data_IF_520920408905
#
_entry.id   IF_520920408905
#
_cell.length_a   1.000
_cell.length_b   1.000
_cell.length_c   1.000
_cell.angle_alpha   90.00
_cell.angle_beta   90.00
_cell.angle_gamma   90.00
#
_symmetry.space_group_name_H-M   'P 1'
#
loop_
_entity.id
_entity.type
_entity.pdbx_description
1 polymer ?
#
# COMPACT_ATOMS: atom_id res chain seq x y z
N UNK A 1 31.85 -27.81 31.67
CA UNK A 1 32.74 -27.43 31.71
C UNK A 1 33.24 -25.61 31.18
N UNK A 2 32.24 -25.40 30.00
CA UNK A 2 31.93 -24.27 29.83
C UNK A 2 31.85 -23.48 30.55
N UNK A 3 31.29 -22.97 31.70
CA UNK A 3 31.40 -21.89 32.42
C UNK A 3 32.44 -21.38 32.83
N UNK A 4 33.47 -22.39 32.94
CA UNK A 4 34.55 -22.27 33.71
C UNK A 4 35.43 -21.17 33.22
N UNK A 5 35.72 -21.20 31.90
CA UNK A 5 36.36 -20.37 30.13
C UNK A 5 35.89 -19.00 30.92
N UNK A 6 34.86 -18.71 31.22
CA UNK A 6 34.00 -17.56 31.11
C UNK A 6 34.92 -17.02 32.94
N UNK A 7 34.63 -17.59 33.58
CA UNK A 7 35.00 -17.52 35.13
C UNK A 7 37.15 -16.71 34.91
N UNK A 8 37.73 -17.66 34.53
CA UNK A 8 38.83 -17.94 34.31
C UNK A 8 39.41 -16.47 33.45
N UNK A 9 38.10 -15.95 32.54
CA UNK A 9 38.30 -14.66 31.77
C UNK A 9 37.58 -14.09 31.29
N UNK A 10 37.13 -12.83 32.82
CA UNK A 10 35.98 -12.59 32.99
C UNK A 10 36.15 -10.89 31.96
N UNK A 11 37.37 -10.12 31.10
CA UNK A 11 37.39 -9.26 30.79
C UNK A 11 36.56 -9.80 29.47
N UNK A 12 37.30 -10.99 29.23
CA UNK A 12 36.46 -11.78 27.62
C UNK A 12 35.10 -12.06 27.53
N UNK A 13 34.29 -12.31 29.19
CA UNK A 13 32.83 -12.26 29.17
C UNK A 13 32.46 -10.96 28.75
N UNK A 14 33.05 -9.97 29.81
CA UNK A 14 32.41 -8.68 29.44
C UNK A 14 32.20 -7.82 27.67
N UNK A 15 33.63 -8.18 27.07
CA UNK A 15 33.88 -7.54 25.98
C UNK A 15 32.82 -8.40 25.38
N UNK A 16 32.59 -10.24 25.50
CA UNK A 16 31.35 -10.66 24.37
C UNK A 16 30.20 -10.03 24.38
N UNK A 17 29.59 -9.69 26.27
CA UNK A 17 28.23 -9.08 26.60
C UNK A 17 28.46 -7.91 25.89
N UNK A 18 28.95 -7.10 25.92
CA UNK A 18 29.18 -5.69 25.05
C UNK A 18 29.09 -5.73 23.68
N UNK A 19 29.77 -6.90 22.78
CA UNK A 19 28.90 -6.85 21.65
C UNK A 19 27.59 -7.37 21.22
N UNK A 20 27.18 -8.25 22.51
CA UNK A 20 25.84 -8.31 22.01
C UNK A 20 25.51 -7.08 22.29
N UNK A 21 25.37 -6.71 23.14
CA UNK A 21 24.32 -5.42 23.51
C UNK A 21 24.82 -4.44 21.92
N UNK A 22 25.97 -4.20 21.13
CA UNK A 22 26.11 -3.53 20.34
C UNK A 22 25.51 -4.05 19.30
N UNK A 23 26.01 -5.14 18.61
CA UNK A 23 24.89 -5.62 17.63
C UNK A 23 23.63 -5.63 17.41
N UNK A 24 23.02 -6.49 18.95
CA UNK A 24 20.98 -5.96 19.01
C UNK A 24 20.80 -4.79 18.90
N UNK A 25 21.60 -3.77 19.65
CA UNK A 25 21.04 -2.20 19.14
C UNK A 25 21.13 -1.59 18.00
N UNK A 26 22.51 -2.14 17.00
CA UNK A 26 22.45 -1.71 15.32
C UNK A 26 20.94 -2.70 14.92
N UNK A 27 21.18 -3.66 15.41
CA UNK A 27 19.58 -4.97 14.88
C UNK A 27 18.35 -4.17 14.93
N UNK A 28 18.03 -3.66 16.51
CA UNK A 28 16.97 -2.95 16.65
C UNK A 28 16.27 -1.89 15.69
N UNK A 29 17.45 -1.03 15.27
CA UNK A 29 17.31 -0.02 14.59
C UNK A 29 16.87 -0.27 13.05
N UNK A 30 17.09 -1.78 12.26
CA UNK A 30 17.38 -1.99 11.00
C UNK A 30 15.51 -3.12 11.03
N UNK A 31 15.25 -3.48 12.11
CA UNK A 31 13.80 -4.45 12.32
C UNK A 31 12.71 -4.09 11.93
N UNK A 32 11.51 -3.96 10.46
CA UNK A 32 11.05 -3.55 10.19
C UNK A 32 9.54 -3.97 11.23
N UNK A 33 8.84 -2.65 11.13
CA UNK A 33 7.77 -2.40 12.69
C UNK A 33 6.56 -2.61 12.04
N UNK A 34 5.71 -3.66 12.66
CA UNK A 34 4.64 -3.94 12.37
C UNK A 34 3.75 -4.20 12.83
N UNK A 35 1.88 -4.07 12.79
CA UNK A 35 1.26 -4.72 14.02
C UNK A 35 0.99 -6.38 13.96
N UNK A 36 0.91 -7.08 12.81
CA UNK A 36 1.01 -8.44 13.77
C UNK A 36 2.19 -8.80 12.59
N UNK A 37 2.44 -9.88 13.17
CA UNK A 37 3.56 -10.81 11.99
C UNK A 37 3.27 -10.75 10.42
N UNK A 38 3.86 -11.00 9.33
CA UNK A 38 3.63 -11.42 8.03
C UNK A 38 3.07 -12.93 7.92
N UNK A 39 1.78 -13.00 8.62
CA UNK A 39 1.44 -14.74 8.28
C UNK A 39 0.42 -14.12 7.14
N UNK A 40 0.07 -13.04 6.44
CA UNK A 40 -1.30 -12.94 5.36
C UNK A 40 -0.36 -14.13 3.94
N UNK A 41 -0.59 -14.88 3.54
CA UNK A 41 -0.20 -15.35 2.04
C UNK A 41 0.03 -14.17 1.04
N UNK A 42 1.08 -14.05 0.40
CA UNK A 42 1.94 -13.15 -0.41
C UNK A 42 0.42 -13.32 -1.69
N UNK A 43 0.06 -11.89 -2.59
CA UNK A 43 -1.07 -12.04 -3.21
C UNK A 43 -0.76 -10.95 -4.27
N UNK A 44 -0.89 -11.57 -5.48
CA UNK A 44 -0.64 -10.70 -6.88
C UNK A 44 -2.22 -9.93 -7.02
N UNK A 45 -2.56 -8.81 -7.53
CA UNK A 45 -3.80 -8.72 -7.84
C UNK A 45 -3.55 -8.17 -9.37
N UNK A 46 -4.42 -8.90 -10.31
CA UNK A 46 -4.81 -8.39 -11.61
C UNK A 46 -6.31 -7.55 -11.82
N UNK A 47 -6.08 -6.31 -12.74
CA UNK A 47 -6.85 -5.69 -12.83
C UNK A 47 -7.48 -5.26 -14.08
N UNK A 48 -8.77 -5.70 -14.44
CA UNK A 48 -9.09 -5.22 -15.77
C UNK A 48 -10.27 -4.25 -15.71
N UNK A 49 -10.63 -3.35 -16.96
CA UNK A 49 -11.73 -2.51 -17.06
C UNK A 49 -12.64 -3.01 -18.75
N UNK A 50 -14.06 -3.38 -18.53
CA UNK A 50 -14.96 -3.70 -19.58
C UNK A 50 -15.82 -2.32 -19.11
N UNK A 51 -15.68 -1.25 -20.00
CA UNK A 51 -16.90 -0.26 -20.05
C UNK A 51 -17.92 -0.42 -20.14
N UNK A 52 -19.72 -0.44 -19.74
CA UNK A 52 -20.81 -0.76 -20.32
C UNK A 52 -20.72 -2.19 -20.41
N UNK A 53 -20.05 -3.22 -19.27
CA UNK A 53 -20.38 -4.51 -19.48
C UNK A 53 -20.70 -4.70 -17.60
N UNK A 54 -21.93 -5.28 -17.66
CA UNK A 54 -22.41 -5.82 -16.42
C UNK A 54 -21.42 -7.08 -16.39
N UNK A 55 -21.65 -7.57 -14.67
CA UNK A 55 -20.77 -8.27 -14.06
C UNK A 55 -20.86 -9.36 -14.85
N UNK A 56 -21.73 -9.96 -15.26
CA UNK A 56 -21.65 -11.20 -15.73
C UNK A 56 -20.62 -11.52 -17.29
N UNK A 57 -21.24 -10.54 -17.84
CA UNK A 57 -20.52 -10.28 -19.27
C UNK A 57 -18.88 -10.23 -18.89
N UNK A 58 -18.36 -9.30 -17.65
CA UNK A 58 -16.88 -9.45 -17.54
C UNK A 58 -16.64 -10.71 -16.50
N UNK A 59 -17.42 -11.64 -15.93
CA UNK A 59 -17.08 -12.93 -15.50
C UNK A 59 -16.85 -13.61 -16.56
N UNK A 60 -17.63 -13.56 -17.80
CA UNK A 60 -17.99 -14.72 -19.01
C UNK A 60 -16.37 -14.27 -19.96
N UNK A 61 -16.35 -12.68 -20.21
CA UNK A 61 -15.36 -12.66 -21.17
C UNK A 61 -13.71 -11.85 -21.01
N UNK A 62 -14.08 -11.80 -19.61
CA UNK A 62 -12.55 -10.96 -19.13
C UNK A 62 -12.03 -11.87 -18.29
N UNK A 63 -12.66 -12.18 -16.81
CA UNK A 63 -12.17 -13.15 -15.88
C UNK A 63 -11.64 -14.63 -16.29
N UNK A 64 -12.91 -14.93 -16.80
CA UNK A 64 -12.92 -16.91 -17.48
C UNK A 64 -11.53 -16.38 -18.11
N UNK A 65 -11.23 -16.00 -19.22
CA UNK A 65 -9.71 -16.09 -20.29
C UNK A 65 -8.75 -15.90 -19.70
N UNK A 66 -8.50 -14.90 -18.29
CA UNK A 66 -7.07 -14.39 -17.64
C UNK A 66 -7.32 -16.01 -16.64
N UNK A 67 -8.33 -16.11 -15.94
CA UNK A 67 -8.16 -17.05 -15.04
C UNK A 67 -7.57 -18.56 -15.31
N UNK A 68 -8.32 -18.76 -16.49
CA UNK A 68 -7.58 -20.12 -17.34
C UNK A 68 -6.04 -20.16 -17.73
N UNK A 69 -5.79 -19.08 -18.15
CA UNK A 69 -3.91 -18.69 -18.08
C UNK A 69 -3.11 -18.75 -16.89
N UNK A 70 -3.76 -17.73 -16.02
CA UNK A 70 -3.04 -17.97 -14.79
C UNK A 70 -3.13 -18.73 -14.20
N UNK A 71 -3.86 -19.97 -14.16
CA UNK A 71 -4.23 -20.91 -13.44
C UNK A 71 -2.66 -21.68 -13.96
N UNK A 72 -2.33 -22.86 -12.74
CA UNK A 72 -1.02 -23.14 -12.69
C UNK A 72 0.02 -22.63 -12.41
N UNK A 73 -0.37 -21.10 -12.37
CA UNK A 73 1.25 -20.50 -12.06
C UNK A 73 2.21 -21.01 -10.78
N UNK A 74 3.36 -21.44 -10.93
CA UNK A 74 4.29 -21.86 -9.57
C UNK A 74 4.14 -21.21 -8.53
N UNK A 75 3.64 -22.15 -7.14
CA UNK A 75 3.53 -21.92 -5.75
C UNK A 75 2.05 -21.09 -5.52
N UNK A 76 1.23 -20.76 -6.28
CA UNK A 76 -0.05 -20.68 -6.51
C UNK A 76 -0.95 -21.65 -5.55
N UNK A 77 -1.86 -20.95 -4.11
CA UNK A 77 -2.39 -21.67 -3.09
C UNK A 77 -3.73 -21.47 -4.02
N UNK A 78 -4.63 -20.53 -4.05
CA UNK A 78 -5.53 -20.38 -4.87
C UNK A 78 -5.73 -19.15 -5.41
N UNK A 79 -6.73 -18.88 -6.36
CA UNK A 79 -7.18 -17.12 -7.33
C UNK A 79 -8.66 -17.25 -6.74
N UNK A 80 -8.99 -15.99 -6.80
CA UNK A 80 -10.43 -15.44 -6.59
C UNK A 80 -10.57 -14.38 -7.67
N UNK A 81 -11.77 -14.66 -8.27
CA UNK A 81 -11.94 -13.30 -8.88
C UNK A 81 -13.64 -12.19 -8.18
N UNK A 82 -13.58 -11.20 -8.68
CA UNK A 82 -14.53 -10.14 -8.04
C UNK A 82 -14.70 -9.14 -9.27
N UNK A 83 -16.16 -9.64 -9.97
CA UNK A 83 -16.45 -8.57 -11.32
C UNK A 83 -17.85 -7.63 -10.67
N UNK A 84 -17.90 -6.65 -11.29
CA UNK A 84 -18.90 -5.30 -10.62
C UNK A 84 -19.57 -5.42 -11.50
N UNK A 85 -20.71 -4.19 -11.56
CA UNK A 85 -21.74 -4.24 -12.90
C UNK A 85 -21.22 -2.88 -13.40
N UNK A 86 -20.34 -2.22 -12.85
CA UNK A 86 -19.40 -0.95 -13.58
C UNK A 86 -18.46 -1.60 -14.74
N UNK A 87 -18.13 -2.83 -14.56
CA UNK A 87 -17.10 -3.37 -15.93
C UNK A 87 -16.01 -3.52 -15.07
N UNK A 88 -16.05 -3.31 -13.75
CA UNK A 88 -14.51 -3.91 -13.23
C UNK A 88 -14.32 -5.27 -13.13
N UNK A 89 -13.02 -5.22 -12.92
CA UNK A 89 -12.61 -7.38 -13.07
C UNK A 89 -11.23 -7.15 -11.67
N UNK A 90 -10.93 -8.27 -10.76
CA UNK A 90 -10.46 -8.06 -9.97
C UNK A 90 -10.08 -9.48 -9.67
N UNK A 91 -9.07 -9.58 -9.93
CA UNK A 91 -8.40 -11.17 -10.09
C UNK A 91 -7.16 -11.75 -8.52
N UNK A 92 -7.04 -12.02 -7.83
CA UNK A 92 -6.63 -11.90 -6.72
C UNK A 92 -5.77 -13.35 -6.79
N UNK A 93 -4.89 -13.27 -7.04
CA UNK A 93 -3.76 -14.73 -7.06
C UNK A 93 -3.10 -14.53 -5.75
N UNK A 94 -3.21 -15.95 -4.85
CA UNK A 94 -2.81 -15.78 -3.11
C UNK A 94 -1.35 -16.66 -3.87
N UNK A 95 -0.56 -17.01 -3.09
CA UNK A 95 0.35 -17.63 -2.90
C UNK A 95 1.07 -18.32 -1.90
N UNK A 96 1.86 -19.66 -1.61
CA UNK A 96 2.45 -19.79 -0.61
C UNK A 96 3.13 -18.71 0.14
N UNK A 97 3.08 -18.82 1.37
CA UNK A 97 3.86 -17.85 2.38
C UNK A 97 5.49 -18.07 2.03
N UNK A 98 6.30 -17.41 2.20
CA UNK A 98 7.75 -17.43 1.75
C UNK A 98 7.87 -17.06 0.09
N UNK A 99 6.66 -16.91 -0.58
CA UNK A 99 7.43 -16.62 -2.09
C UNK A 99 7.92 -15.39 -2.66
N UNK A 100 8.75 -15.43 -3.42
CA UNK A 100 8.84 -13.74 -3.82
C UNK A 100 8.09 -13.18 -4.55
N UNK A 101 7.35 -12.20 -4.27
CA UNK A 101 6.41 -10.75 -4.80
C UNK A 101 6.64 -10.59 -5.64
N UNK A 102 8.28 -10.71 -6.39
CA UNK A 102 8.32 -9.95 -7.51
C UNK A 102 8.54 -10.86 -9.02
N UNK A 103 8.97 -12.08 -8.43
CA UNK A 103 8.74 -13.34 -9.58
C UNK A 103 7.32 -13.70 -9.43
N UNK A 104 6.63 -13.96 -8.30
CA UNK A 104 5.20 -13.87 -8.74
C UNK A 104 4.38 -13.58 -9.88
N UNK A 105 4.52 -11.80 -9.11
CA UNK A 105 4.19 -10.80 -10.08
C UNK A 105 4.69 -10.71 -12.09
N UNK A 106 5.91 -11.57 -12.26
CA UNK A 106 6.66 -11.48 -13.70
C UNK A 106 5.87 -12.67 -14.21
N UNK A 107 5.50 -13.80 -12.95
CA UNK A 107 4.81 -14.84 -13.41
C UNK A 107 3.12 -14.96 -14.03
N UNK A 108 2.77 -14.13 -13.44
CA UNK A 108 1.54 -13.98 -13.56
C UNK A 108 1.10 -12.76 -14.57
N UNK A 109 1.59 -11.82 -14.86
CA UNK A 109 1.98 -10.87 -15.97
C UNK A 109 2.66 -11.67 -17.31
N UNK A 110 3.18 -12.66 -17.29
CA UNK A 110 3.51 -13.26 -18.50
C UNK A 110 2.05 -14.10 -19.43
N UNK A 111 1.17 -14.73 -17.57
CA UNK A 111 0.39 -15.45 -18.08
C UNK A 111 -0.91 -14.87 -18.81
N UNK A 112 -1.17 -13.32 -18.05
CA UNK A 112 -1.87 -12.28 -18.36
C UNK A 112 -1.88 -12.13 -19.97
N UNK A 113 -0.65 -11.88 -20.24
CA UNK A 113 -0.06 -11.40 -21.82
C UNK A 113 -0.30 -12.36 -22.68
N UNK A 114 -0.46 -14.00 -22.26
CA UNK A 114 -1.29 -14.86 -23.43
C UNK A 114 -2.24 -14.66 -23.48
N UNK A 115 -3.16 -14.40 -22.43
CA UNK A 115 -4.68 -14.27 -21.56
C UNK A 115 -5.04 -13.24 -22.86
N UNK A 116 -4.18 -11.89 -23.08
CA UNK A 116 -4.64 -10.51 -23.89
C UNK A 116 -5.10 -10.93 -25.19
N UNK A 117 -4.58 -11.93 -25.71
CA UNK A 117 -5.06 -12.44 -27.62
C UNK A 117 -6.93 -12.72 -27.09
N UNK A 118 -7.32 -13.44 -26.27
CA UNK A 118 -8.53 -13.46 -26.45
C UNK A 118 -9.72 -12.59 -25.33
N UNK A 119 -8.97 -11.17 -25.31
CA UNK A 119 -10.04 -10.56 -24.44
C UNK A 119 -10.75 -9.81 -25.40
N UNK A 120 -12.03 -9.25 -25.06
CA UNK A 120 -12.33 -8.19 -26.19
C UNK A 120 -11.77 -6.92 -26.10
N UNK A 121 -11.92 -6.45 -27.06
CA UNK A 121 -10.53 -5.16 -28.63
C UNK A 121 -10.98 -4.22 -26.91
N UNK A 122 -12.04 -3.40 -26.05
CA UNK A 122 -11.84 -1.99 -25.62
C UNK A 122 -11.23 -2.80 -24.08
N UNK A 123 -11.44 -3.85 -23.50
CA UNK A 123 -10.54 -4.32 -22.94
C UNK A 123 -9.10 -4.02 -22.97
N UNK A 124 -8.67 -4.54 -24.25
CA UNK A 124 -6.94 -4.46 -24.68
C UNK A 124 -6.59 -3.70 -24.91
N UNK A 125 -7.40 -2.49 -25.26
CA UNK A 125 -6.87 -1.04 -25.59
C UNK A 125 -6.94 -0.28 -24.32
N UNK A 126 -7.73 -0.47 -22.97
CA UNK A 126 -7.55 0.07 -21.66
C UNK A 126 -6.15 -0.29 -20.68
N UNK A 127 -6.17 -2.34 -21.20
CA UNK A 127 -4.91 -2.39 -21.10
C UNK A 127 -5.55 -3.47 -19.48
N UNK A 128 -4.65 -4.54 -19.34
CA UNK A 128 -5.14 -5.10 -17.95
C UNK A 128 -3.42 -5.13 -17.27
N UNK A 129 -3.64 -4.78 -15.96
CA UNK A 129 -2.70 -4.15 -15.08
C UNK A 129 -2.51 -5.63 -14.10
N UNK A 130 -1.08 -5.93 -13.82
CA UNK A 130 -0.68 -6.56 -12.50
C UNK A 130 0.18 -6.01 -11.71
N UNK A 131 -0.55 -6.52 -9.97
CA UNK A 131 0.47 -5.39 -9.22
C UNK A 131 0.26 -6.32 -7.72
N UNK A 132 1.26 -6.34 -7.13
CA UNK A 132 1.63 -6.78 -5.61
C UNK A 132 0.27 -6.32 -4.87
N UNK A 133 -0.31 -6.92 -4.22
CA UNK A 133 -1.42 -6.86 -3.60
C UNK A 133 -0.83 -6.76 -2.40
N UNK A 134 -0.95 -5.58 -1.43
CA UNK A 134 -0.68 -5.01 -0.17
C UNK A 134 -1.99 -5.69 0.91
N UNK A 135 -2.09 -6.36 1.78
CA UNK A 135 -3.29 -6.84 2.52
C UNK A 135 -4.02 -5.80 3.32
N UNK A 136 -2.92 -4.91 3.81
CA UNK A 136 -3.30 -3.42 4.41
C UNK A 136 -3.42 -2.19 4.57
N UNK A 137 -4.31 -1.97 4.52
CA UNK A 137 -4.15 -0.12 4.56
C UNK A 137 -3.58 0.04 5.57
N UNK A 138 -2.21 1.19 5.29
CA UNK A 138 -1.37 1.94 6.10
C UNK A 138 -2.37 3.33 6.96
N UNK A 139 -2.86 4.12 6.31
CA UNK A 139 -3.56 5.35 6.56
C UNK A 139 -4.55 5.73 4.70
N UNK A 140 -5.37 6.15 5.45
CA UNK A 140 -5.88 7.00 4.11
C UNK A 140 -6.01 8.89 4.54
N UNK A 141 -5.86 9.17 3.24
CA UNK A 141 -5.40 10.84 3.02
C UNK A 141 -7.00 11.00 2.27
N UNK A 142 -7.71 12.31 2.95
CA UNK A 142 -8.91 12.65 2.53
C UNK A 142 -8.82 14.04 2.22
N UNK A 143 -8.49 13.97 1.04
CA UNK A 143 -8.54 15.78 0.27
C UNK A 143 -10.20 16.20 0.23
N UNK A 144 -10.07 17.41 0.52
CA UNK A 144 -11.50 18.47 1.08
C UNK A 144 -11.12 19.46 0.65
N UNK A 145 -12.57 20.04 0.08
CA UNK A 145 -12.72 21.42 0.36
C UNK A 145 -13.25 22.29 1.27
N UNK A 146 -12.54 23.68 1.57
CA UNK A 146 -12.96 24.17 2.21
C UNK A 146 -14.56 25.18 2.14
N UNK A 147 -15.57 25.47 2.83
CA UNK A 147 -16.90 25.91 2.33
C UNK A 147 -16.76 27.30 2.21
N UNK A 148 -17.11 27.82 1.55
CA UNK A 148 -17.08 29.47 1.23
C UNK A 148 -18.14 29.87 2.40
N UNK A 149 -18.38 31.50 2.56
CA UNK A 149 -18.68 31.92 3.30
C UNK A 149 -20.69 32.01 3.16
N UNK A 150 -21.09 31.61 1.71
CA UNK A 150 -22.42 31.18 1.62
C UNK A 150 -22.88 29.59 1.68
N UNK A 151 -21.92 29.18 2.31
CA UNK A 151 -22.05 27.21 2.69
C UNK A 151 -21.72 26.67 1.43
N UNK A 152 -21.50 26.60 0.52
CA UNK A 152 -21.05 26.63 -0.89
C UNK A 152 -19.35 25.87 -0.72
N UNK A 153 -19.32 24.78 -1.47
CA UNK A 153 -17.62 24.14 -1.47
C UNK A 153 -17.17 24.91 -2.70
N UNK A 154 -15.57 25.24 -2.26
CA UNK A 154 -14.98 26.20 -2.75
C UNK A 154 -14.55 24.88 -4.66
N UNK A 155 -14.48 23.69 -4.17
CA UNK A 155 -13.99 22.72 -5.59
C UNK A 155 -15.47 21.93 -4.93
N UNK A 156 -15.60 21.53 -6.23
CA UNK A 156 -16.03 19.77 -6.47
C UNK A 156 -16.05 18.76 -6.14
N UNK A 157 -16.26 17.53 -6.08
CA UNK A 157 -15.36 16.04 -5.54
C UNK A 157 -14.43 15.66 -6.93
N UNK A 158 -14.95 16.05 -8.06
CA UNK A 158 -14.44 15.96 -9.30
C UNK A 158 -12.96 16.66 -9.68
N UNK A 159 -13.23 17.91 -9.19
CA UNK A 159 -11.78 19.08 -8.97
C UNK A 159 -10.78 18.41 -8.49
N UNK A 160 -11.60 17.94 -7.21
CA UNK A 160 -10.24 17.37 -6.25
C UNK A 160 -9.86 15.82 -6.38
N UNK A 161 -10.92 15.16 -6.98
CA UNK A 161 -9.84 13.71 -7.69
C UNK A 161 -9.26 14.11 -8.64
N UNK A 162 -9.87 14.73 -9.56
CA UNK A 162 -8.18 15.46 -10.49
C UNK A 162 -7.00 15.54 -10.01
N UNK A 163 -7.33 16.73 -9.17
CA UNK A 163 -6.63 17.19 -8.64
C UNK A 163 -5.16 16.37 -7.70
N UNK A 164 -6.21 15.48 -6.74
CA UNK A 164 -5.34 14.25 -6.46
C UNK A 164 -4.67 13.63 -7.53
N UNK A 165 -4.84 12.95 -8.52
CA UNK A 165 -4.51 12.46 -9.36
C UNK A 165 -3.29 13.07 -9.75
N UNK A 166 -3.16 13.76 -10.53
CA UNK A 166 -2.44 14.98 -11.14
C UNK A 166 -1.07 15.43 -9.99
N UNK A 167 -1.57 15.56 -8.85
CA UNK A 167 -0.69 16.15 -8.11
C UNK A 167 -0.21 15.80 -6.61
N UNK A 168 -1.44 14.71 -6.18
CA UNK A 168 -0.71 14.00 -4.94
C UNK A 168 -0.25 12.52 -4.89
N UNK A 169 -0.78 12.00 -5.89
CA UNK A 169 -0.90 10.17 -6.49
C UNK A 169 0.20 9.70 -6.31
N UNK A 170 0.55 10.16 -6.91
CA UNK A 170 2.38 9.90 -7.72
C UNK A 170 3.14 10.66 -6.65
N UNK A 171 2.89 11.19 -6.34
CA UNK A 171 4.12 12.08 -4.98
C UNK A 171 4.39 11.12 -3.74
N UNK A 172 3.22 10.26 -3.12
CA UNK A 172 2.42 9.73 -2.08
C UNK A 172 2.86 7.95 -2.60
N UNK A 173 2.56 8.11 -3.66
CA UNK A 173 3.94 6.30 -4.48
C UNK A 173 5.07 6.42 -4.14
N UNK A 174 6.02 7.56 -4.72
CA UNK A 174 7.61 7.51 -4.40
C UNK A 174 7.77 7.52 -3.20
N UNK A 175 7.07 7.68 -2.44
CA UNK A 175 7.60 7.39 -0.65
C UNK A 175 8.16 6.58 -0.03
N UNK A 176 9.23 6.01 0.02
CA UNK A 176 9.71 4.98 0.42
C UNK A 176 9.19 3.92 1.58
N UNK A 177 8.54 2.86 1.09
CA UNK A 177 7.79 1.77 2.06
C UNK A 177 6.15 2.07 1.64
N UNK A 178 5.74 2.87 0.69
CA UNK A 178 5.20 2.69 0.14
C UNK A 178 4.80 1.94 -1.19
N UNK A 179 3.50 0.96 -1.15
CA UNK A 179 3.26 -0.34 -2.03
C UNK A 179 2.57 0.15 -3.56
N UNK A 180 1.49 0.52 -3.00
CA UNK A 180 0.24 1.19 -4.03
C UNK A 180 -0.61 2.38 -3.18
N UNK A 181 -0.85 3.20 -3.96
CA UNK A 181 -1.70 4.36 -3.59
C UNK A 181 -3.01 4.23 -4.49
N UNK A 182 -4.48 3.83 -3.77
CA UNK A 182 -5.91 3.82 -4.59
C UNK A 182 -6.84 5.12 -4.29
N UNK A 183 -7.47 5.02 -4.91
CA UNK A 183 -8.33 6.28 -4.82
C UNK A 183 -9.84 4.81 -4.38
N UNK A 184 -10.32 5.85 -3.26
CA UNK A 184 -11.79 4.76 -2.90
C UNK A 184 -12.72 5.78 -3.20
N UNK A 185 -13.11 5.43 -4.51
CA UNK A 185 -14.14 6.42 -5.19
C UNK A 185 -13.62 7.43 -6.49
N UNK A 186 -12.51 7.22 -7.28
CA UNK A 186 -11.93 7.69 -8.20
C UNK A 186 -13.47 8.64 -9.46
N UNK A 187 -13.15 9.99 -9.38
CA UNK A 187 -13.92 10.78 -10.12
C UNK A 187 -13.11 11.19 -11.95
N UNK A 188 -12.29 10.54 -12.25
CA UNK A 188 -11.68 10.99 -13.56
C UNK A 188 -12.96 12.29 -14.18
N UNK A 189 -12.22 13.35 -15.06
CA UNK A 189 -12.88 13.60 -16.30
C UNK A 189 -13.10 13.09 -17.00
N UNK A 190 -14.18 13.13 -17.63
CA UNK A 190 -14.46 12.46 -18.85
C UNK A 190 -15.37 13.59 -19.70
N UNK A 191 -15.49 13.04 -21.06
CA UNK A 191 -16.56 14.38 -21.88
C UNK A 191 -17.51 12.62 -22.19
N UNK A 192 -18.91 13.19 -21.07
CA UNK A 192 -19.86 12.60 -21.00
C UNK A 192 -21.03 13.19 -22.28
N UNK A 193 -21.61 12.00 -23.06
CA UNK A 193 -23.00 12.52 -24.19
C UNK A 193 -23.87 11.95 -23.56
N UNK A 194 -24.95 12.50 -23.71
CA UNK A 194 -26.20 12.23 -23.21
C UNK A 194 -27.15 11.72 -24.25
N UNK A 195 -27.09 10.56 -25.23
CA UNK A 195 -28.27 10.29 -26.33
C UNK A 195 -29.11 10.52 -26.43
N UNK A 196 -30.05 11.16 -27.20
CA UNK A 196 -31.66 11.35 -26.89
C UNK A 196 -32.15 10.12 -27.99
N UNK A 197 -32.67 8.72 -27.39
CA UNK A 197 -33.30 7.76 -28.19
C UNK A 197 -34.30 7.96 -29.19
N UNK A 198 -34.62 9.22 -28.95
CA UNK A 198 -35.80 9.54 -29.50
C UNK A 198 -35.37 10.18 -30.98
N UNK A 199 -34.39 11.37 -30.64
CA UNK A 199 -34.10 11.63 -32.09
C UNK A 199 -33.03 11.06 -32.76
N UNK A 200 -32.53 9.95 -32.55
CA UNK A 200 -31.74 9.04 -33.37
C UNK A 200 -32.41 7.99 -33.79
N UNK A 201 -33.54 7.54 -33.11
CA UNK A 201 -34.59 6.66 -33.94
C UNK A 201 -35.03 7.14 -34.95
N UNK A 202 -35.83 8.78 -34.90
CA UNK A 202 -36.11 9.94 -35.69
C UNK A 202 -35.14 10.02 -37.36
N UNK A 203 -33.80 9.75 -37.07
CA UNK A 203 -32.64 10.03 -38.24
C UNK A 203 -32.43 8.44 -38.63
N UNK A 204 -32.89 7.46 -38.22
CA UNK A 204 -32.35 6.19 -38.30
C UNK A 204 -30.87 5.37 -37.96
N UNK A 205 -30.53 6.56 -36.69
CA UNK A 205 -29.51 5.85 -36.20
C UNK A 205 -29.50 5.47 -34.50
N UNK A 206 -28.14 4.88 -34.20
CA UNK A 206 -28.22 3.74 -33.53
C UNK A 206 -26.75 4.77 -32.39
N UNK A 207 -27.25 4.38 -31.52
CA UNK A 207 -25.84 5.05 -30.43
C UNK A 207 -24.54 4.52 -30.81
N UNK A 208 -24.47 2.71 -31.04
CA UNK A 208 -23.14 2.32 -32.02
C UNK A 208 -22.10 3.52 -33.11
N UNK A 209 -23.48 4.38 -33.65
CA UNK A 209 -23.17 4.85 -34.89
C UNK A 209 -22.23 6.28 -34.27
N UNK A 210 -23.24 6.82 -33.10
CA UNK A 210 -22.52 8.00 -32.37
C UNK A 210 -21.19 7.84 -31.98
N UNK A 211 -20.73 6.42 -31.11
CA UNK A 211 -19.73 5.75 -31.06
C UNK A 211 -18.56 5.95 -31.72
N UNK A 212 -18.95 5.66 -33.03
CA UNK A 212 -18.01 5.34 -34.40
C UNK A 212 -17.68 6.85 -34.47
N UNK A 213 -18.78 7.62 -34.87
CA UNK A 213 -18.27 9.22 -35.24
C UNK A 213 -17.59 9.53 -34.16
N UNK A 214 -17.92 9.61 -33.04
CA UNK A 214 -16.58 10.00 -31.62
C UNK A 214 -15.67 9.54 -32.12
N UNK A 215 -15.16 8.41 -32.22
CA UNK A 215 -13.85 7.61 -32.21
C UNK A 215 -12.82 7.85 -33.50
N UNK A 216 -14.10 8.28 -35.08
CA UNK A 216 -13.12 8.53 -35.81
C UNK A 216 -12.48 10.13 -35.70
N UNK A 217 -13.09 10.93 -35.01
CA UNK A 217 -13.03 12.41 -35.35
C UNK A 217 -12.15 13.00 -34.15
N UNK A 218 -12.46 11.92 -32.75
CA UNK A 218 -11.85 12.56 -31.68
C UNK A 218 -10.09 11.56 -31.80
N UNK A 219 -9.53 11.67 -32.12
CA UNK A 219 -8.14 10.72 -32.71
C UNK A 219 -6.81 11.94 -32.96
N UNK A 220 -5.85 11.61 -31.93
CA UNK A 220 -4.54 12.58 -32.22
C UNK A 220 -3.75 11.50 -33.41
N UNK A 221 -3.84 12.26 -34.28
CA UNK A 221 -2.95 11.58 -35.47
C UNK A 221 -1.63 12.75 -36.15
N UNK A 222 -0.51 12.00 -36.39
CA UNK A 222 0.66 11.98 -36.65
C UNK A 222 0.58 12.87 -38.56
N UNK A 223 -0.03 13.36 -38.15
CA UNK A 223 -0.10 13.84 -39.91
C UNK A 223 0.73 13.98 -40.76
N UNK A 224 2.40 14.27 -40.39
CA UNK A 224 3.50 13.86 -41.05
C UNK A 224 4.16 15.42 -41.03
N UNK A 225 5.17 15.47 -42.18
CA UNK A 225 5.54 16.78 -42.83
C UNK A 225 6.10 16.86 -43.98
N UNK A 226 5.84 18.23 -44.50
CA UNK A 226 6.00 18.76 -46.27
C UNK A 226 6.93 19.06 -45.99
N UNK A 227 7.82 18.75 -47.50
CA UNK A 227 9.36 18.98 -47.59
C UNK A 227 10.27 18.34 -47.11
N UNK A 228 10.06 16.91 -46.96
CA UNK A 228 10.63 15.89 -46.05
C UNK A 228 11.36 15.31 -47.50
N UNK A 229 12.56 15.14 -47.35
CA UNK A 229 13.28 13.79 -48.11
C UNK A 229 12.51 12.38 -48.44
N UNK A 230 12.31 11.91 -49.72
CA UNK A 230 12.59 12.26 -50.70
C UNK A 230 12.00 13.15 -51.48
N UNK A 231 13.33 14.43 -52.21
CA UNK A 231 12.48 15.06 -52.93
C UNK A 231 12.86 15.06 -54.72
N UNK A 232 12.24 15.85 -55.55
CA UNK A 232 12.81 15.74 -56.93
C UNK A 232 14.02 16.37 -57.04
N UNK A 233 14.89 15.76 -57.91
CA UNK A 233 15.86 16.50 -58.47
C UNK A 233 15.65 17.76 -59.17
N UNK A 234 16.43 19.03 -58.44
CA UNK A 234 15.99 20.24 -58.63
C UNK A 234 15.63 21.13 -57.26
N UNK A 235 14.72 20.61 -56.74
CA UNK A 235 13.87 21.32 -55.55
C UNK A 235 14.43 21.26 -54.78
N UNK A 236 14.59 22.91 -54.74
CA UNK A 236 15.42 23.35 -53.16
C UNK A 236 14.51 23.79 -52.07
N UNK A 237 14.15 22.89 -51.30
CA UNK A 237 12.93 22.74 -50.23
C UNK A 237 14.01 23.13 -48.74
N UNK A 238 14.02 24.19 -48.79
CA UNK A 238 14.77 25.49 -47.68
C UNK A 238 13.74 24.80 -46.53
N UNK A 239 12.96 24.42 -46.14
CA UNK A 239 12.30 24.34 -44.52
C UNK A 239 11.10 23.01 -44.95
N UNK A 240 11.66 22.25 -43.75
CA UNK A 240 10.45 20.95 -43.32
C UNK A 240 9.11 21.72 -42.75
N UNK A 241 8.13 21.60 -42.86
CA UNK A 241 6.47 22.25 -42.34
C UNK A 241 6.15 20.73 -41.89
N UNK A 242 6.04 21.09 -39.87
CA UNK A 242 5.11 20.40 -39.58
C UNK A 242 3.86 20.01 -39.63
N UNK A 243 2.98 19.24 -40.54
CA UNK A 243 1.81 19.35 -40.08
C UNK A 243 1.00 18.87 -38.58
N UNK A 244 0.35 20.19 -38.23
CA UNK A 244 -0.38 19.86 -36.64
C UNK A 244 -1.68 19.85 -37.39
N UNK A 245 -2.18 18.67 -36.76
CA UNK A 245 -3.66 18.21 -36.39
C UNK A 245 -4.18 18.86 -35.14
N UNK A 246 -5.39 19.02 -35.29
CA UNK A 246 -6.04 19.66 -33.95
C UNK A 246 -6.45 18.65 -32.98
N UNK A 247 -6.20 17.08 -32.89
CA UNK A 247 -5.82 16.15 -32.13
C UNK A 247 -6.91 15.82 -31.08
N UNK A 248 -7.18 15.60 -30.14
CA UNK A 248 -7.74 14.90 -29.12
C UNK A 248 -8.75 16.17 -28.95
N UNK A 249 -10.41 16.11 -29.13
CA UNK A 249 -11.22 17.27 -28.46
C UNK A 249 -10.97 17.53 -27.00
N UNK A 250 -11.24 18.54 -26.32
CA UNK A 250 -11.27 18.95 -25.65
C UNK A 250 -12.18 19.69 -24.72
N UNK A 251 -12.73 20.55 -25.40
CA UNK A 251 -14.19 21.39 -24.76
C UNK A 251 -15.26 20.53 -24.99
N UNK A 252 -16.38 21.02 -24.34
CA UNK A 252 -18.24 20.53 -25.04
C UNK A 252 -18.29 20.93 -26.35
N UNK A 253 -18.29 22.10 -27.08
CA UNK A 253 -18.17 22.38 -27.95
C UNK A 253 -17.62 22.00 -29.22
N UNK A 254 -16.89 21.24 -29.10
CA UNK A 254 -15.83 20.53 -29.73
C UNK A 254 -16.44 19.31 -30.11
N UNK A 255 -16.78 18.69 -28.76
CA UNK A 255 -17.55 17.62 -29.09
C UNK A 255 -18.66 17.81 -29.77
N UNK A 256 -19.59 18.60 -29.68
CA UNK A 256 -21.11 19.16 -30.20
C UNK A 256 -21.00 19.25 -31.52
N UNK A 257 -19.72 20.06 -31.97
CA UNK A 257 -19.77 20.03 -33.78
C UNK A 257 -18.69 18.63 -34.08
N UNK A 258 -19.20 16.99 -33.53
CA UNK A 258 -18.89 16.21 -34.21
C UNK A 258 -20.12 16.17 -35.41
N UNK A 259 -19.80 15.78 -36.40
CA UNK A 259 -20.75 15.34 -37.38
C UNK A 259 -20.89 13.51 -37.25
N UNK A 260 -22.07 13.11 -37.25
CA UNK A 260 -22.88 11.74 -36.51
C UNK A 260 -23.33 11.16 -37.52
N UNK A 261 -23.93 12.23 -39.22
CA UNK A 261 -24.58 11.55 -39.99
C UNK A 261 -24.25 12.23 -41.15
N UNK A 262 -24.23 12.21 -42.60
CA UNK A 262 -24.08 13.05 -43.73
C UNK A 262 -25.55 12.45 -44.16
N UNK A 263 -26.20 13.25 -44.89
CA UNK A 263 -27.54 12.35 -45.53
C UNK A 263 -26.79 12.80 -47.32
N UNK A 264 -27.83 12.23 -48.09
CA UNK A 264 -27.49 11.61 -49.43
C UNK A 264 -27.69 13.30 -50.16
N UNK A 265 -28.29 14.02 -49.72
CA UNK A 265 -28.00 15.55 -49.91
C UNK A 265 -27.24 16.49 -49.74
N UNK A 266 -25.94 16.07 -48.41
CA UNK A 266 -25.24 17.02 -47.96
C UNK A 266 -25.57 17.48 -46.61
N UNK A 267 -27.21 17.18 -45.90
CA UNK A 267 -27.46 17.52 -44.74
C UNK A 267 -26.45 17.19 -43.56
N UNK A 268 -25.87 17.59 -43.11
CA UNK A 268 -24.99 17.32 -41.73
C UNK A 268 -26.18 17.36 -40.24
N UNK A 269 -25.60 15.85 -39.99
CA UNK A 269 -26.34 15.98 -38.36
C UNK A 269 -25.02 15.93 -37.65
N UNK A 270 -25.19 16.85 -36.66
CA UNK A 270 -24.17 17.11 -35.35
C UNK A 270 -24.46 16.31 -34.34
N UNK A 271 -23.53 15.78 -33.34
CA UNK A 271 -23.64 15.56 -32.26
C UNK A 271 -24.70 16.45 -31.22
N UNK A 272 -24.56 17.50 -31.45
CA UNK A 272 -25.54 18.62 -30.32
C UNK A 272 -27.07 17.97 -31.13
N UNK A 273 -27.67 17.68 -31.99
CA UNK A 273 -28.41 17.43 -32.73
C UNK A 273 -29.25 15.97 -32.36
N UNK A 274 -28.55 15.45 -31.70
CA UNK A 274 -29.07 13.92 -31.06
C UNK A 274 -28.87 14.06 -29.53
N UNK A 275 -28.07 15.09 -28.90
CA UNK A 275 -27.85 14.66 -27.67
C UNK A 275 -29.26 15.29 -26.87
N UNK A 276 -29.65 14.63 -25.31
CA UNK A 276 -30.77 15.66 -24.76
C UNK A 276 -30.39 17.14 -25.13
N UNK A 277 -31.57 17.65 -24.65
CA UNK A 277 -31.58 19.34 -24.63
C UNK A 277 -31.03 19.99 -23.15
N UNK A 278 -29.95 20.55 -23.04
CA UNK A 278 -29.78 21.54 -21.40
C UNK A 278 -30.99 22.09 -20.87
N UNK A 279 -31.74 21.43 -20.12
CA UNK A 279 -32.83 22.13 -19.14
C UNK A 279 -32.07 22.54 -17.93
N UNK A 280 -33.10 23.49 -17.76
CA UNK A 280 -32.73 24.25 -16.09
C UNK A 280 -33.80 24.36 -15.23
N UNK A 281 -33.16 23.75 -14.06
CA UNK A 281 -34.49 24.01 -13.11
C UNK A 281 -35.36 25.12 -12.69
N UNK A 282 -35.89 25.52 -11.60
CA UNK A 282 -36.64 26.53 -11.02
C UNK A 282 -35.51 27.14 -10.34
N UNK A 283 -34.44 26.74 -10.49
CA UNK A 283 -32.94 27.37 -9.22
C UNK A 283 -31.86 28.02 -10.17
N UNK A 284 -32.35 27.59 -11.66
CA UNK A 284 -31.29 28.10 -12.81
C UNK A 284 -29.97 26.77 -12.75
N UNK A 285 -30.44 25.62 -12.19
CA UNK A 285 -29.24 24.58 -12.53
C UNK A 285 -29.39 24.01 -13.54
N UNK A 286 -28.50 23.23 -14.00
CA UNK A 286 -28.69 22.05 -15.14
C UNK A 286 -29.49 21.16 -14.66
N UNK A 287 -30.82 20.57 -15.02
CA UNK A 287 -31.18 19.38 -14.52
C UNK A 287 -31.11 18.17 -15.37
N UNK A 288 -31.05 18.85 -17.01
CA UNK A 288 -30.72 17.93 -18.28
C UNK A 288 -29.19 18.66 -18.73
N UNK A 289 -28.88 17.82 -19.21
CA UNK A 289 -27.09 18.05 -20.35
C UNK A 289 -27.31 17.48 -21.29
N UNK A 290 -27.03 17.72 -22.50
CA UNK A 290 -26.75 17.21 -24.02
C UNK A 290 -24.91 16.63 -23.89
N UNK A 291 -23.65 17.44 -23.66
CA UNK A 291 -22.63 17.08 -23.89
C UNK A 291 -22.05 17.51 -22.73
N UNK A 292 -21.38 17.27 -21.59
CA UNK A 292 -20.66 17.63 -20.58
C UNK A 292 -19.44 17.19 -20.28
N UNK A 293 -18.63 18.06 -19.65
CA UNK A 293 -17.17 17.57 -19.08
C UNK A 293 -17.93 17.04 -17.52
N UNK A 294 -17.91 16.02 -17.06
CA UNK A 294 -18.15 15.16 -16.10
C UNK A 294 -17.48 13.99 -15.50
N UNK A 295 -18.04 13.32 -14.55
CA UNK A 295 -17.69 12.29 -13.73
C UNK A 295 -17.19 11.18 -14.71
N UNK A 296 -16.31 10.13 -15.26
CA UNK A 296 -15.93 8.90 -15.79
C UNK A 296 -17.13 7.65 -15.24
N UNK A 297 -17.21 7.91 -13.61
CA UNK A 297 -17.83 7.04 -13.17
C UNK A 297 -18.72 7.64 -11.78
N UNK A 298 -19.76 7.75 -11.64
CA UNK A 298 -21.03 7.85 -10.80
C UNK A 298 -20.88 7.29 -9.20
N UNK A 299 -21.00 5.90 -9.59
CA UNK A 299 -21.25 4.66 -9.10
C UNK A 299 -20.92 4.85 -7.28
N UNK A 300 -19.64 5.10 -7.15
CA UNK A 300 -18.40 5.37 -5.82
C UNK A 300 -18.94 6.62 -6.02
N UNK A 301 -18.80 7.30 -4.63
CA UNK A 301 -18.41 8.65 -4.24
C UNK A 301 -17.72 8.78 -2.82
N UNK A 302 -16.83 9.35 -2.17
CA UNK A 302 -16.42 9.20 -1.14
C UNK A 302 -16.67 10.78 -0.31
N UNK A 303 -17.14 10.67 1.12
CA UNK A 303 -17.59 11.54 2.31
C UNK A 303 -17.16 11.39 3.22
N UNK A 304 -16.99 12.76 3.85
CA UNK A 304 -15.85 12.59 5.07
C UNK A 304 -16.38 13.93 5.90
N UNK A 305 -17.02 13.42 7.23
CA UNK A 305 -18.05 13.68 7.92
C UNK A 305 -19.23 14.08 7.19
N UNK A 306 -19.68 13.44 6.21
CA UNK A 306 -20.94 14.08 5.47
C UNK A 306 -20.78 14.99 4.44
N UNK A 307 -19.01 15.35 3.95
CA UNK A 307 -18.95 16.05 3.07
C UNK A 307 -18.46 15.55 1.81
N UNK A 308 -18.43 16.15 0.93
CA UNK A 308 -18.12 15.50 -0.12
C UNK A 308 -16.14 15.68 -0.25
N UNK A 309 -15.63 14.22 -0.77
CA UNK A 309 -14.09 13.88 -0.07
C UNK A 309 -13.36 13.25 -1.71
N UNK A 310 -12.22 13.24 -1.07
CA UNK A 310 -11.40 12.22 -2.10
C UNK A 310 -10.50 11.68 -1.42
N UNK A 311 -10.70 10.25 -0.94
CA UNK A 311 -10.03 9.13 -0.25
C UNK A 311 -9.02 8.58 -1.10
N UNK A 312 -7.56 8.65 -0.63
CA UNK A 312 -6.77 7.70 -1.23
C UNK A 312 -6.48 7.00 -0.18
N UNK A 313 -6.50 5.63 -0.35
CA UNK A 313 -6.00 4.79 0.39
C UNK A 313 -4.35 4.28 0.06
N UNK A 314 -3.58 4.44 0.94
CA UNK A 314 -1.78 4.01 0.65
C UNK A 314 -1.86 2.67 1.60
N UNK A 315 -1.51 2.28 0.37
CA UNK A 315 -0.81 0.49 0.86
C UNK A 315 0.51 0.66 1.58
N UNK A 316 0.97 -0.58 2.24
CA UNK A 316 2.54 -0.87 2.84
C UNK A 316 2.75 -1.62 1.81
N UNK A 317 4.17 -1.39 1.64
CA UNK A 317 4.93 -2.60 1.07
C UNK A 317 5.21 -3.59 1.86
N UNK A 318 4.93 -4.70 1.75
CA UNK A 318 5.08 -5.64 2.55
C UNK A 318 6.79 -5.72 3.02
N UNK A 319 7.01 -6.28 4.69
CA UNK A 319 8.73 -5.90 5.05
C UNK A 319 8.94 -4.47 4.74
N UNK A 320 8.15 -3.42 4.81
CA UNK A 320 8.52 -2.40 5.22
C UNK A 320 8.22 -1.78 6.73
N UNK A 321 8.75 -1.01 7.29
CA UNK A 321 8.47 -0.20 8.31
C UNK A 321 7.24 1.07 8.82
N UNK A 322 6.02 0.18 9.01
CA UNK A 322 4.98 1.22 8.95
C UNK A 322 5.00 2.72 9.91
N UNK A 323 5.45 2.60 10.74
CA UNK A 323 5.96 3.74 11.92
C UNK A 323 6.75 4.63 10.60
N UNK A 324 7.74 4.56 10.21
CA UNK A 324 8.51 5.04 9.47
C UNK A 324 7.55 5.78 8.22
N UNK A 325 7.18 4.81 7.51
CA UNK A 325 6.10 5.10 6.58
C UNK A 325 5.00 6.36 6.36
N UNK A 326 4.39 5.65 7.46
CA UNK A 326 3.02 6.88 7.53
C UNK A 326 4.25 8.04 7.90
N UNK A 327 4.96 7.98 8.94
CA UNK A 327 5.56 9.66 9.21
C UNK A 327 6.75 10.04 8.07
N UNK A 328 7.13 9.16 7.15
CA UNK A 328 7.21 10.17 5.50
C UNK A 328 5.89 10.53 4.92
N UNK A 329 5.06 9.66 4.87
CA UNK A 329 3.50 10.33 3.91
C UNK A 329 3.28 11.35 4.85
N UNK A 330 3.06 11.56 6.15
CA UNK A 330 2.64 12.98 6.42
C UNK A 330 3.92 14.05 6.90
N UNK A 331 4.72 13.79 6.48
CA UNK A 331 5.48 14.88 5.85
C UNK A 331 5.65 15.44 4.64
N UNK A 332 5.34 14.05 3.67
CA UNK A 332 4.99 14.56 2.41
C UNK A 332 3.87 15.23 2.02
N UNK A 333 2.83 15.38 2.59
CA UNK A 333 1.60 16.03 2.56
C UNK A 333 1.51 17.17 3.61
N UNK A 334 2.43 17.59 4.11
CA UNK A 334 2.68 18.80 4.91
C UNK A 334 3.39 19.60 3.91
N UNK A 335 4.23 19.00 3.25
CA UNK A 335 5.03 19.64 1.75
C UNK A 335 3.94 20.05 0.69
N UNK A 336 2.95 18.85 0.49
CA UNK A 336 2.43 19.17 -0.98
C UNK A 336 1.04 19.93 -0.35
N UNK A 337 0.85 20.50 1.05
CA UNK A 337 -0.07 21.00 1.73
C UNK A 337 -0.05 22.82 1.21
N UNK A 338 1.29 22.94 1.75
CA UNK A 338 1.93 24.54 1.04
C UNK A 338 1.93 24.88 -0.49
N UNK A 339 1.29 23.44 -1.59
CA UNK A 339 1.06 23.67 -3.02
C UNK A 339 -0.17 23.48 -3.45
N UNK A 340 -1.12 23.34 -2.44
CA UNK A 340 -2.78 22.98 -2.58
C UNK A 340 -3.03 24.99 -2.99
N UNK A 341 -4.12 24.81 -3.82
CA UNK A 341 -4.57 25.64 -4.19
C UNK A 341 -5.54 26.18 -2.74
N UNK A 342 -5.95 27.82 -2.79
CA UNK A 342 -6.79 27.90 -1.93
C UNK A 342 -7.99 27.87 -1.81
N UNK A 343 -8.39 26.89 -0.77
CA UNK A 343 -9.76 26.14 -0.16
C UNK A 343 -9.41 24.85 -0.40
N UNK A 344 -8.42 24.48 -0.87
CA UNK A 344 -8.10 22.62 -0.76
C UNK A 344 -7.12 22.35 0.95
N UNK A 345 -7.99 21.40 1.45
CA UNK A 345 -7.25 20.92 2.91
C UNK A 345 -7.12 19.14 2.38
N UNK A 346 -6.33 18.75 3.76
CA UNK A 346 -6.34 17.34 4.02
C UNK A 346 -6.54 16.97 5.07
N UNK A 347 -7.61 15.51 5.53
CA UNK A 347 -7.36 15.14 6.62
C UNK A 347 -6.78 13.15 6.24
N UNK A 348 -6.00 13.03 7.30
CA UNK A 348 -5.77 11.78 7.95
C UNK A 348 -6.55 11.23 8.77
N UNK A 349 -8.07 10.64 8.61
CA UNK A 349 -8.68 10.13 9.70
C UNK A 349 -8.59 8.44 9.63
N UNK A 350 -8.25 7.72 9.17
CA UNK A 350 -7.49 6.22 9.08
C UNK A 350 -6.45 6.43 8.84
N UNK A 351 -6.03 5.93 10.43
CA UNK A 351 -4.00 5.61 10.06
C UNK A 351 -4.31 4.50 11.07
N UNK A 352 -3.57 3.06 10.47
CA UNK A 352 -3.30 2.21 11.69
C UNK A 352 -1.69 2.21 12.82
N UNK A 353 -1.15 3.44 11.89
CA UNK A 353 0.30 3.52 12.68
C UNK A 353 -0.18 4.50 14.60
N UNK A 354 -1.42 4.95 14.48
CA UNK A 354 -1.54 5.20 16.12
C UNK A 354 -1.87 4.13 16.91
N UNK A 355 -2.27 3.15 16.62
CA UNK A 355 -2.48 1.67 17.34
C UNK A 355 -0.95 0.96 17.57
N UNK A 356 -0.38 1.23 16.52
CA UNK A 356 1.22 0.42 16.37
C UNK A 356 1.89 0.91 17.34
N UNK A 357 1.94 2.68 17.35
CA UNK A 357 3.13 3.51 18.03
C UNK A 357 1.99 3.19 19.55
N UNK A 358 1.22 3.45 20.21
CA UNK A 358 0.86 2.77 21.47
C UNK A 358 1.09 1.74 21.88
N UNK A 359 0.80 0.81 21.18
CA UNK A 359 1.29 -0.67 21.24
C UNK A 359 2.28 -0.94 21.82
N UNK A 360 3.49 -0.44 20.90
CA UNK A 360 5.16 -0.17 21.02
C UNK A 360 5.23 0.66 22.33
N UNK A 361 4.25 1.82 22.51
CA UNK A 361 4.78 2.57 24.03
C UNK A 361 4.46 1.69 25.35
N UNK A 362 2.92 0.85 25.42
CA UNK A 362 2.78 0.78 26.44
C UNK A 362 3.63 -1.05 26.44
N UNK A 363 4.18 -1.53 25.11
CA UNK A 363 5.01 -2.42 25.74
C UNK A 363 6.77 -2.24 26.16
N UNK A 364 7.00 -1.17 26.06
CA UNK A 364 8.10 -0.43 26.77
C UNK A 364 7.63 -0.01 27.86
N UNK A 365 6.79 0.81 28.21
CA UNK A 365 6.30 0.50 29.86
C UNK A 365 5.97 -0.61 30.31
N UNK A 366 5.38 -1.33 30.21
CA UNK A 366 5.47 -2.73 30.08
C UNK A 366 6.76 -3.25 30.56
N UNK A 367 7.33 -3.63 29.94
CA UNK A 367 9.44 -3.79 29.72
C UNK A 367 9.79 -3.32 31.38
N UNK A 368 9.63 -1.61 31.27
CA UNK A 368 9.62 -0.49 32.33
C UNK A 368 9.68 -1.69 34.04
N UNK A 369 7.80 -1.79 33.97
CA UNK A 369 7.39 -2.26 34.77
C UNK A 369 7.53 -3.55 35.24
N UNK A 370 7.86 -4.08 34.64
CA UNK A 370 8.30 -5.80 34.85
C UNK A 370 10.10 -5.92 35.07
N UNK A 371 10.76 -5.03 35.31
CA UNK A 371 11.98 -4.81 35.15
C UNK A 371 12.29 -4.21 36.43
N UNK A 372 11.53 -3.09 36.91
CA UNK A 372 10.95 -2.83 38.40
C UNK A 372 10.65 -3.51 39.79
N UNK A 373 10.03 -4.53 39.40
CA UNK A 373 9.15 -5.15 39.76
C UNK A 373 9.88 -6.31 39.74
N UNK A 374 10.65 -7.52 39.04
CA UNK A 374 11.57 -8.09 39.27
C UNK A 374 12.71 -7.77 39.75
N UNK A 375 13.16 -6.37 39.96
CA UNK A 375 14.26 -5.59 40.95
C UNK A 375 13.67 -6.57 41.97
N UNK A 376 12.60 -5.35 42.65
CA UNK A 376 12.43 -5.67 43.91
C UNK A 376 12.08 -6.59 44.65
N UNK A 377 11.66 -7.43 43.76
CA UNK A 377 11.16 -9.65 44.23
C UNK A 377 12.56 -10.14 44.58
N UNK A 378 13.85 -9.57 43.54
CA UNK A 378 14.81 -10.14 43.82
C UNK A 378 15.17 -9.46 44.51
N UNK A 379 15.53 -8.48 45.13
CA UNK A 379 15.99 -7.58 46.39
C UNK A 379 15.45 -7.86 47.60
N UNK A 380 14.34 -8.65 47.31
CA UNK A 380 13.43 -8.92 48.92
C UNK A 380 13.82 -10.44 49.35
N UNK A 381 14.21 -10.60 48.15
CA UNK A 381 14.66 -12.57 48.43
C UNK A 381 15.76 -12.81 49.10
N UNK A 382 16.56 -12.17 48.00
CA UNK A 382 18.07 -11.97 47.94
C UNK A 382 19.04 -11.45 49.09
N UNK A 383 18.17 -10.38 50.12
CA UNK A 383 18.90 -9.09 50.88
C UNK A 383 19.74 -8.29 50.54
N UNK A 384 20.66 -8.68 49.59
CA UNK A 384 21.84 -8.44 49.23
C UNK A 384 21.65 -7.76 47.71
N UNK A 385 22.21 -6.21 47.76
CA UNK A 385 21.81 -4.99 46.81
C UNK A 385 22.60 -5.59 45.46
N UNK A 386 23.84 -6.24 46.38
CA UNK A 386 25.05 -6.53 45.06
C UNK A 386 25.16 -7.80 44.27
N UNK A 387 24.34 -8.58 45.23
CA UNK A 387 23.81 -9.74 44.22
C UNK A 387 22.76 -10.19 43.28
N UNK A 388 21.56 -8.87 43.45
CA UNK A 388 20.60 -8.52 42.76
C UNK A 388 20.76 -7.79 41.48
N UNK A 389 22.29 -6.65 41.64
CA UNK A 389 22.58 -6.26 40.67
C UNK A 389 23.38 -7.39 39.33
N UNK A 390 23.32 -8.66 39.73
CA UNK A 390 23.79 -9.44 38.50
C UNK A 390 22.64 -9.92 37.59
N UNK A 391 21.49 -10.35 38.15
CA UNK A 391 20.48 -11.12 37.08
C UNK A 391 20.27 -9.22 36.42
N UNK A 392 19.84 -8.57 37.17
CA UNK A 392 19.30 -6.98 36.84
C UNK A 392 20.50 -6.66 35.62
N UNK A 393 21.88 -7.14 35.19
CA UNK A 393 22.59 -6.93 34.12
C UNK A 393 22.74 -7.47 32.87
N UNK A 394 22.10 -8.93 33.18
CA UNK A 394 21.61 -10.23 32.05
C UNK A 394 20.76 -9.98 31.55
N UNK A 395 19.42 -9.30 32.27
CA UNK A 395 18.11 -9.32 31.84
C UNK A 395 18.63 -7.88 30.22
N UNK A 396 18.84 -6.72 30.46
CA UNK A 396 19.43 -6.28 29.42
C UNK A 396 20.13 -6.75 27.95
N UNK A 397 21.27 -7.24 28.29
CA UNK A 397 22.11 -7.72 27.87
C UNK A 397 21.69 -9.20 26.91
N UNK A 398 20.60 -9.90 27.37
CA UNK A 398 19.98 -10.89 26.59
C UNK A 398 18.35 -10.48 25.65
N UNK A 399 17.95 -9.69 26.16
CA UNK A 399 17.01 -9.07 26.28
C UNK A 399 17.28 -8.15 24.18
N UNK A 400 18.29 -7.10 24.60
CA UNK A 400 19.29 -6.44 23.51
C UNK A 400 19.71 -7.64 22.06
N UNK A 401 20.17 -8.50 22.51
CA UNK A 401 20.98 -9.40 21.92
C UNK A 401 20.02 -10.44 21.43
N UNK A 402 18.79 -10.70 21.74
CA UNK A 402 17.50 -11.05 21.10
C UNK A 402 16.86 -10.61 19.46
N UNK A 403 17.28 -8.77 19.92
CA UNK A 403 17.22 -8.07 18.53
C UNK A 403 17.93 -8.66 17.56
N UNK A 404 19.16 -9.23 17.81
CA UNK A 404 20.18 -9.07 16.63
C UNK A 404 19.68 -10.87 16.10
N UNK A 405 19.29 -11.84 16.85
CA UNK A 405 18.93 -13.04 16.34
C UNK A 405 17.29 -12.62 15.59
N UNK A 406 16.77 -11.79 16.40
CA UNK A 406 15.56 -11.99 15.09
C UNK A 406 15.06 -10.99 13.86
N UNK A 407 16.78 -10.20 13.63
CA UNK A 407 17.26 -9.68 12.30
C UNK A 407 17.67 -10.54 11.60
N UNK A 408 18.38 -11.60 12.60
CA UNK A 408 19.39 -12.78 11.49
C UNK A 408 18.02 -13.78 10.91
N UNK A 409 17.04 -13.90 11.59
CA UNK A 409 16.19 -14.93 11.47
C UNK A 409 14.85 -14.06 10.42
N UNK A 410 14.81 -13.44 10.06
CA UNK A 410 13.82 -12.40 9.41
C UNK A 410 12.65 -12.01 9.93
N UNK A 411 12.82 -11.91 11.73
CA UNK A 411 11.50 -11.36 12.53
C UNK A 411 11.01 -10.16 12.69
N UNK A 412 10.19 -9.51 12.46
CA UNK A 412 9.17 -8.55 12.15
C UNK A 412 9.33 -7.83 13.65
N UNK A 413 9.20 -6.77 14.68
CA UNK A 413 9.01 -5.61 16.04
C UNK A 413 7.39 -5.68 15.82
N UNK A 414 6.64 -6.51 16.45
CA UNK A 414 5.24 -6.66 16.45
C UNK A 414 4.74 -6.89 17.56
N UNK A 415 3.33 -6.65 18.09
CA UNK A 415 3.05 -6.86 19.14
C UNK A 415 2.94 -8.31 19.73
N UNK A 416 2.77 -9.49 18.86
CA UNK A 416 3.20 -10.77 19.67
C UNK A 416 4.54 -10.79 19.87
N UNK A 417 5.79 -10.53 19.42
CA UNK A 417 6.76 -10.36 19.40
C UNK A 417 7.25 -9.63 20.78
N UNK A 418 6.51 -8.58 21.00
CA UNK A 418 7.25 -7.81 21.88
C UNK A 418 6.43 -8.27 23.50
N UNK A 419 5.13 -8.96 23.26
CA UNK A 419 4.81 -9.71 24.28
C UNK A 419 5.52 -11.67 24.62
N UNK A 420 6.46 -11.64 23.80
CA UNK A 420 7.00 -12.83 23.98
C UNK A 420 8.33 -12.60 24.93
N UNK A 421 9.24 -10.99 24.09
CA UNK A 421 10.05 -10.35 24.97
C UNK A 421 9.93 -10.18 26.75
N UNK A 422 8.66 -9.77 27.16
CA UNK A 422 8.10 -9.47 28.39
C UNK A 422 7.91 -10.72 28.58
N UNK A 423 7.52 -12.17 28.32
CA UNK A 423 7.31 -13.24 28.96
C UNK A 423 8.85 -13.37 29.48
N UNK A 424 9.54 -13.65 28.42
CA UNK A 424 11.00 -13.98 28.40
C UNK A 424 11.63 -13.41 29.73
N UNK A 425 11.33 -12.01 30.28
CA UNK A 425 12.38 -11.56 31.26
C UNK A 425 12.22 -12.38 32.26
N UNK A 426 10.75 -12.59 32.63
CA UNK A 426 10.69 -13.63 34.01
C UNK A 426 11.07 -14.95 33.81
N UNK A 427 11.54 -15.71 32.91
CA UNK A 427 12.21 -17.05 32.62
C UNK A 427 13.85 -16.68 32.11
N UNK A 428 14.32 -15.32 32.55
CA UNK A 428 15.78 -14.93 32.31
C UNK A 428 16.21 -15.12 33.48
N UNK A 429 15.67 -13.99 34.17
CA UNK A 429 15.25 -13.47 36.01
C UNK A 429 15.51 -15.08 36.25
N UNK A 430 14.53 -16.13 36.28
CA UNK A 430 14.32 -17.36 37.21
C UNK A 430 15.85 -18.10 37.26
N UNK A 431 16.61 -18.37 35.38
CA UNK A 431 17.61 -18.80 35.78
C UNK A 431 18.59 -18.13 35.90
N UNK A 432 19.22 -16.85 35.88
CA UNK A 432 20.03 -15.68 37.05
C UNK A 432 19.96 -15.75 38.38
N UNK A 433 18.51 -15.84 38.81
CA UNK A 433 18.54 -15.64 40.43
C UNK A 433 19.25 -17.38 40.99
N UNK A 434 18.72 -18.79 40.23
CA UNK A 434 19.24 -19.75 40.81
C UNK A 434 20.64 -20.25 40.70
N UNK A 435 21.04 -19.17 39.78
CA UNK A 435 23.03 -19.24 39.50
C UNK A 435 23.54 -18.35 40.61
N UNK A 436 22.63 -17.27 41.14
CA UNK A 436 23.17 -16.63 42.08
C UNK A 436 22.83 -17.68 43.63
N UNK A 437 22.39 -17.67 44.16
CA UNK A 437 21.74 -18.23 44.71
C UNK A 437 22.41 -19.57 45.61
N UNK A 438 22.62 -20.51 43.70
CA UNK A 438 23.85 -21.51 44.50
C UNK A 438 25.15 -20.67 45.03
N UNK A 439 25.51 -19.61 44.37
CA UNK A 439 26.91 -19.30 44.57
C UNK A 439 26.91 -18.59 45.52
N UNK A 440 25.91 -18.11 46.21
CA UNK A 440 25.65 -17.69 48.15
C UNK A 440 25.92 -18.87 48.61
N UNK A 441 25.02 -19.63 48.50
CA UNK A 441 25.02 -21.35 49.32
C UNK A 441 26.60 -21.66 49.42
N UNK A 442 27.35 -21.84 48.17
CA UNK A 442 28.45 -21.86 48.66
C UNK A 442 29.39 -20.78 49.32
N UNK A 443 29.06 -19.50 48.41
CA UNK A 443 30.36 -19.02 49.75
C UNK A 443 29.89 -18.85 51.30
N UNK A 444 28.48 -19.12 51.43
CA UNK A 444 28.15 -18.81 52.86
C UNK A 444 28.45 -20.58 53.49
N UNK A 445 29.15 -21.36 52.99
CA UNK A 445 30.27 -22.62 53.40
C UNK A 445 31.42 -22.13 53.59
N UNK A 446 31.62 -20.89 53.02
CA UNK A 446 33.59 -20.47 53.35
C UNK A 446 34.18 -20.72 51.92
N UNK A 447 33.83 -21.12 50.93
CA UNK A 447 34.47 -20.84 49.57
C UNK A 447 34.47 -19.53 49.14
N UNK A 448 36.01 -19.07 48.33
CA UNK A 448 35.89 -17.95 48.02
C UNK A 448 35.46 -17.98 46.92
N UNK A 449 34.21 -16.79 46.12
CA UNK A 449 33.85 -16.28 45.02
C UNK A 449 34.50 -16.76 43.89
N UNK A 450 35.17 -16.85 43.86
CA UNK A 450 35.44 -17.53 42.29
C UNK A 450 35.61 -19.07 42.13
N UNK A 451 36.05 -19.74 43.53
CA UNK A 451 35.63 -21.41 43.59
C UNK A 451 34.35 -21.42 44.06
N UNK A 452 33.63 -20.85 44.60
CA UNK A 452 32.17 -20.72 45.17
C UNK A 452 31.16 -20.73 43.42
N UNK A 453 31.99 -19.85 42.69
CA UNK A 453 31.12 -19.71 41.08
C UNK A 453 31.32 -21.09 40.49
N UNK A 454 32.23 -21.29 40.58
CA UNK A 454 32.74 -22.74 39.62
C UNK A 454 32.29 -24.09 39.98
N UNK A 455 32.08 -24.44 41.51
CA UNK A 455 31.68 -25.22 42.15
C UNK A 455 30.00 -25.21 41.92
N UNK A 456 29.10 -23.79 41.93
CA UNK A 456 27.89 -23.92 41.62
C UNK A 456 27.47 -24.25 40.41
N UNK A 457 28.52 -23.74 38.95
CA UNK A 457 27.91 -24.03 37.80
C UNK A 457 28.67 -25.49 37.31
N UNK A 458 29.02 -25.88 38.07
CA UNK A 458 29.30 -27.51 37.79
C UNK A 458 27.90 -28.19 38.49
N UNK A 459 27.20 -27.99 38.88
CA UNK A 459 26.28 -28.59 40.21
C UNK A 459 24.90 -28.11 38.81
N UNK A 460 24.77 -26.95 38.95
CA UNK A 460 23.27 -26.37 37.99
C UNK A 460 23.29 -26.42 36.41
N UNK A 461 24.86 -26.10 35.79
CA UNK A 461 24.58 -26.33 34.39
C UNK A 461 23.85 -27.38 33.74
N UNK A 462 23.67 -28.70 34.11
CA UNK A 462 23.03 -29.33 33.64
C UNK A 462 21.58 -29.23 33.95
N UNK A 463 20.70 -28.74 35.09
CA UNK A 463 19.57 -28.53 35.31
C UNK A 463 18.93 -27.02 34.17
N UNK A 464 20.01 -25.97 34.18
CA UNK A 464 19.73 -25.00 33.26
C UNK A 464 19.90 -25.03 32.10
N UNK A 465 20.65 -26.14 31.34
CA UNK A 465 20.49 -26.75 30.27
C UNK A 465 19.37 -27.18 29.77
N UNK A 466 18.54 -28.40 30.46
CA UNK A 466 17.73 -29.00 30.49
C UNK A 466 16.24 -28.05 30.58
N UNK A 467 16.06 -27.06 31.63
CA UNK A 467 14.88 -26.19 31.39
C UNK A 467 15.03 -25.45 29.68
N UNK A 468 16.16 -24.75 29.48
CA UNK A 468 16.34 -24.23 28.20
C UNK A 468 15.70 -24.80 27.22
N UNK A 469 16.53 -25.91 27.03
CA UNK A 469 15.95 -26.64 25.72
C UNK A 469 14.46 -27.37 25.77
N UNK A 470 13.80 -27.51 27.11
CA UNK A 470 12.30 -27.53 27.64
C UNK A 470 11.35 -26.58 26.99
N UNK A 471 11.98 -24.99 27.40
CA UNK A 471 11.33 -23.89 27.62
C UNK A 471 11.34 -23.70 26.35
N UNK A 472 12.35 -23.55 24.84
CA UNK A 472 12.62 -23.61 23.32
C UNK A 472 12.09 -24.50 22.46
#
# INVERSE_FOLDING_TARGET
MFARFFVDRPIFATVLSLVIVIVGLVALTRLPIAQYPEVAPPTVQVSATYPGADAETVAATVATPIEQEVNGVERMLYMASRCTNDGQMFLDVTFELGTNLDMAQVLVQNRVSVALAKLPEDVKRIGVTTKKKSPSILLCVNLISDKKPDGSFYYDQLYLSNYASLSVKDDLARVKGVGDVTFLGPRDYSMRVWVDPQKLASLGMTAADVIKAIREQNVQVAAGRLGQPPVDAGAAVPFQLVIKTQGRLSSEQQFDDIIVKTGAKGEVVKLRDVVRKVQRDEHGRIAEKGTELGAKNYDVNSYLDGDPSVTLAVFQLPGSNALQTAGEIKAKMKELKSKFPQGVDYKIVYDTTVFIDESVHEVYKTLFEAFVLVFIVVLVFLQDWRATLMPMIDVPVSLIGTFAVMALLGFSLNNLTLFGLVLAIGIVVDDAIVVVENIERWMAKGLPPREATIKAMDEITGPVIAITLVLS
#
